data_IF_839247270022
#
_entry.id   IF_839247270022
#
_cell.length_a   1.000
_cell.length_b   1.000
_cell.length_c   1.000
_cell.angle_alpha   90.00
_cell.angle_beta   90.00
_cell.angle_gamma   90.00
#
_symmetry.space_group_name_H-M   'P 1'
#
loop_
_entity.id
_entity.type
_entity.pdbx_description
1 polymer ?
#
# COMPACT_ATOMS: atom_id res chain seq x y z
N UNK A 1 26.40 22.73 -3.44
CA UNK A 1 24.57 22.40 -3.36
C UNK A 1 24.79 21.22 -3.66
N UNK A 2 24.01 20.46 -3.50
CA UNK A 2 24.23 19.25 -3.63
C UNK A 2 23.39 18.69 -4.77
N UNK A 3 23.86 17.79 -5.87
CA UNK A 3 22.98 17.87 -6.40
C UNK A 3 22.53 15.97 -6.30
N UNK A 4 21.21 16.23 -6.84
CA UNK A 4 20.10 15.01 -6.66
C UNK A 4 20.41 14.20 -7.68
N UNK A 5 21.26 13.25 -7.21
CA UNK A 5 21.45 11.69 -7.92
C UNK A 5 20.12 11.29 -7.91
N UNK A 6 19.17 11.65 -9.06
CA UNK A 6 18.29 10.32 -8.98
C UNK A 6 18.45 8.99 -9.33
N UNK A 7 19.20 7.78 -8.86
CA UNK A 7 19.36 6.95 -9.46
C UNK A 7 17.82 6.27 -10.12
N UNK A 8 17.86 6.29 -11.05
CA UNK A 8 16.77 5.65 -11.82
C UNK A 8 16.87 4.09 -11.73
N UNK A 9 15.38 3.68 -11.13
CA UNK A 9 15.66 1.62 -11.29
C UNK A 9 15.48 1.36 -12.51
N UNK A 10 16.40 -0.02 -12.92
CA UNK A 10 16.60 -0.70 -13.97
C UNK A 10 15.23 -1.64 -13.99
N UNK A 11 14.36 -1.21 -14.69
CA UNK A 11 13.03 -2.83 -14.95
C UNK A 11 11.91 -2.32 -15.71
N UNK A 12 11.66 -1.04 -16.85
CA UNK A 12 10.67 -1.01 -17.04
C UNK A 12 10.17 -1.94 -18.42
N UNK A 13 9.92 -2.90 -18.42
CA UNK A 13 9.24 -3.51 -19.57
C UNK A 13 8.03 -3.21 -20.02
N UNK A 14 8.31 -2.71 -21.31
CA UNK A 14 7.67 -1.96 -22.42
C UNK A 14 6.44 -2.74 -22.33
N UNK A 15 5.53 -2.59 -22.46
CA UNK A 15 4.22 -3.02 -22.90
C UNK A 15 3.27 -2.07 -23.66
N UNK A 16 3.44 -2.42 -25.12
CA UNK A 16 2.58 -1.02 -26.04
C UNK A 16 1.48 -1.41 -26.58
N UNK A 17 0.81 -0.43 -25.54
CA UNK A 17 -0.81 0.21 -25.66
C UNK A 17 -0.71 1.17 -26.32
N UNK A 18 -1.23 1.23 -27.38
CA UNK A 18 -2.07 2.34 -28.11
C UNK A 18 -3.35 2.81 -27.44
N UNK A 19 -3.19 4.02 -26.48
CA UNK A 19 -3.97 4.53 -25.96
C UNK A 19 -3.88 5.68 -24.97
N UNK A 20 -3.81 6.72 -25.36
CA UNK A 20 -3.97 8.43 -24.46
C UNK A 20 -2.93 8.50 -23.35
N UNK A 21 -2.29 10.06 -23.51
CA UNK A 21 -1.59 10.74 -22.41
C UNK A 21 -0.62 9.85 -21.80
N UNK A 22 0.65 10.26 -21.46
CA UNK A 22 1.71 9.17 -21.05
C UNK A 22 1.64 9.67 -19.25
N UNK A 23 0.94 9.15 -18.91
CA UNK A 23 1.05 9.09 -17.05
C UNK A 23 2.45 7.89 -16.95
N UNK A 24 3.34 8.30 -16.28
CA UNK A 24 4.36 7.37 -15.92
C UNK A 24 3.72 6.57 -14.71
N UNK A 25 3.12 5.68 -14.97
CA UNK A 25 3.41 4.54 -13.93
C UNK A 25 4.17 3.87 -13.52
N UNK A 26 4.63 4.08 -12.16
CA UNK A 26 5.83 3.39 -11.25
C UNK A 26 5.11 1.50 -11.53
N UNK A 27 5.75 0.68 -12.42
CA UNK A 27 5.69 -0.73 -12.03
C UNK A 27 5.59 -1.28 -11.21
N UNK A 28 5.88 -0.56 -10.26
CA UNK A 28 6.08 -1.52 -8.73
C UNK A 28 5.09 -0.55 -8.18
N UNK A 29 4.36 0.16 -8.61
CA UNK A 29 3.26 1.12 -7.66
C UNK A 29 1.58 -0.25 -7.87
N UNK A 30 1.51 -0.65 -7.18
CA UNK A 30 0.50 -1.83 -6.63
C UNK A 30 -0.99 -1.44 -6.39
N UNK A 31 -1.85 -0.55 -7.36
CA UNK A 31 -3.09 0.37 -7.39
C UNK A 31 -3.74 -0.93 -6.93
N UNK A 32 -4.41 -0.62 -4.99
CA UNK A 32 -5.27 -1.05 -4.33
C UNK A 32 -6.52 -0.34 -4.04
N UNK A 33 -7.61 -1.13 -4.54
CA UNK A 33 -8.75 -0.82 -4.34
C UNK A 33 -9.01 0.07 -2.96
N UNK A 34 -10.18 0.86 -2.92
CA UNK A 34 -10.16 1.86 -1.71
C UNK A 34 -11.63 0.99 -0.63
N UNK A 35 -11.61 -0.08 -1.16
CA UNK A 35 -12.76 -0.51 -0.71
C UNK A 35 -12.15 -0.99 0.75
N UNK A 36 -13.51 -0.84 2.06
CA UNK A 36 -13.16 -1.47 3.44
C UNK A 36 -13.37 -2.75 3.20
N UNK A 37 -12.50 -3.91 4.06
CA UNK A 37 -12.79 -4.72 4.63
C UNK A 37 -13.62 -5.17 5.75
N UNK A 38 -14.89 -5.31 5.44
CA UNK A 38 -16.30 -5.17 6.37
C UNK A 38 -15.62 -6.28 8.01
N UNK A 39 -14.96 -7.13 7.85
CA UNK A 39 -14.29 -8.11 8.64
C UNK A 39 -13.27 -7.43 9.62
N UNK A 40 -12.42 -6.21 9.31
CA UNK A 40 -11.40 -5.25 9.93
C UNK A 40 -12.41 -5.18 11.33
N UNK A 41 -11.90 -4.85 12.43
CA UNK A 41 -12.25 -4.11 13.36
C UNK A 41 -11.26 -2.96 13.85
N UNK A 42 -10.30 -3.42 13.73
CA UNK A 42 -8.77 -2.65 14.21
C UNK A 42 -7.45 -2.82 13.75
N UNK A 43 -6.96 -1.95 13.26
CA UNK A 43 -5.37 -2.18 12.79
C UNK A 43 -4.32 -1.41 13.98
N UNK A 44 -3.23 -2.46 14.09
CA UNK A 44 -2.27 -2.15 14.60
C UNK A 44 -0.64 -1.97 14.14
N UNK A 45 -0.21 -0.55 14.09
CA UNK A 45 0.94 -0.61 13.29
C UNK A 45 2.01 -0.66 14.30
N UNK A 46 3.63 -0.92 13.75
CA UNK A 46 5.00 -0.33 14.74
C UNK A 46 4.91 0.65 14.63
N UNK A 47 6.04 1.70 15.59
CA UNK A 47 6.29 1.05 16.99
C UNK A 47 5.73 0.86 18.04
N UNK A 48 4.52 1.69 17.78
CA UNK A 48 3.47 2.24 19.42
C UNK A 48 2.52 1.12 19.50
N UNK A 49 2.25 -0.10 18.48
CA UNK A 49 1.64 -1.12 18.78
C UNK A 49 -0.09 -0.41 19.22
N UNK A 50 -0.26 1.10 18.48
CA UNK A 50 -1.58 1.49 18.47
C UNK A 50 -2.68 1.28 18.17
N UNK A 51 -3.61 0.41 18.83
CA UNK A 51 -5.18 0.16 18.33
C UNK A 51 -5.89 1.03 17.18
N UNK A 52 -5.63 1.42 16.32
CA UNK A 52 -6.79 2.02 15.57
C UNK A 52 -8.19 1.16 15.07
N UNK A 53 -9.31 1.90 15.99
CA UNK A 53 -10.51 1.35 15.57
C UNK A 53 -10.95 1.71 14.29
N UNK A 54 -12.19 1.24 13.82
CA UNK A 54 -12.89 2.11 12.84
C UNK A 54 -12.06 2.29 11.30
N UNK A 55 -11.45 1.27 11.00
CA UNK A 55 -10.35 0.97 9.97
C UNK A 55 -10.96 0.74 8.98
N UNK A 56 -11.14 1.83 8.02
CA UNK A 56 -11.39 1.48 6.38
C UNK A 56 -10.63 1.08 5.65
N UNK A 57 -10.01 -0.22 5.59
CA UNK A 57 -8.78 -0.31 4.88
C UNK A 57 -8.63 -2.10 4.79
N UNK A 58 -8.03 -1.96 3.54
CA UNK A 58 -7.80 -4.07 3.20
C UNK A 58 -6.52 -4.47 3.14
N UNK A 59 -6.31 -5.40 3.15
CA UNK A 59 -4.74 -5.98 2.71
C UNK A 59 -4.01 -5.88 1.75
N UNK A 60 -4.80 -5.09 0.96
CA UNK A 60 -3.82 -4.75 -0.34
C UNK A 60 -2.63 -3.71 -0.10
N UNK A 61 -4.14 -2.40 0.42
CA UNK A 61 -3.76 -0.92 0.98
C UNK A 61 -2.76 -1.69 2.21
N UNK A 62 -2.91 -2.29 2.71
CA UNK A 62 -1.73 -2.65 4.13
C UNK A 62 -0.54 -3.16 3.94
N UNK A 63 -0.38 -4.27 2.69
CA UNK A 63 0.75 -5.05 2.02
C UNK A 63 1.82 -4.06 1.46
N UNK A 64 0.95 -3.61 0.42
CA UNK A 64 1.61 -2.62 -0.56
C UNK A 64 1.91 -1.21 -0.92
N UNK A 65 1.40 -0.19 0.09
CA UNK A 65 1.57 0.69 0.54
C UNK A 65 2.60 1.28 1.69
N UNK A 66 3.25 2.01 1.01
CA UNK A 66 4.33 2.51 2.08
C UNK A 66 4.24 2.81 3.68
N UNK A 67 3.38 3.58 3.43
CA UNK A 67 2.63 4.37 4.74
C UNK A 67 2.38 3.44 5.69
N UNK A 68 1.81 1.87 5.47
CA UNK A 68 1.16 0.95 6.46
C UNK A 68 2.36 -0.19 6.64
N UNK A 69 3.89 0.21 6.26
CA UNK A 69 4.85 -1.02 6.38
C UNK A 69 4.13 -1.10 7.95
N UNK A 70 4.52 -3.24 7.55
CA UNK A 70 4.41 -3.62 9.41
C UNK A 70 2.94 -3.46 9.84
N UNK A 71 2.03 -2.77 9.27
CA UNK A 71 0.86 -2.30 9.93
C UNK A 71 0.10 -3.68 9.81
N UNK A 72 -1.09 -4.06 10.52
CA UNK A 72 -1.46 -5.40 10.83
C UNK A 72 -2.92 -5.17 10.66
N UNK A 73 -3.95 -5.13 10.28
CA UNK A 73 -5.43 -5.76 10.65
C UNK A 73 -6.12 -7.11 11.10
N UNK A 74 -7.12 -6.80 12.10
CA UNK A 74 -7.55 -7.64 13.15
C UNK A 74 -8.60 -7.89 12.78
N UNK A 75 -9.51 -8.93 13.70
CA UNK A 75 -10.61 -8.86 13.64
C UNK A 75 -10.97 -8.65 15.02
N UNK A 76 -12.78 -8.41 15.08
CA UNK A 76 -12.74 -8.08 16.73
C UNK A 76 -12.24 -9.06 17.80
N UNK A 77 -12.24 -10.24 17.16
CA UNK A 77 -11.75 -11.58 18.36
C UNK A 77 -10.55 -11.47 18.62
N UNK A 78 -9.95 -10.66 17.82
CA UNK A 78 -7.99 -10.62 17.61
C UNK A 78 -7.75 -11.36 16.86
N UNK A 79 -7.82 -11.98 15.81
CA UNK A 79 -7.54 -12.42 14.60
C UNK A 79 -6.82 -11.59 13.93
N UNK A 80 -5.52 -11.85 13.31
CA UNK A 80 -5.01 -11.56 12.15
C UNK A 80 -5.06 -11.73 10.89
N UNK A 81 -5.49 -10.78 10.19
CA UNK A 81 -6.35 -10.87 8.95
C UNK A 81 -5.09 -10.56 7.88
N UNK A 82 -4.24 -9.36 7.99
CA UNK A 82 -3.25 -9.22 7.15
C UNK A 82 -2.52 -8.23 7.78
#
# INVERSE_FOLDING_TARGET
MRGTDFVTPPSVTKWAFHGENGVRVNADEIYCSDYCNPIVAYMRCPPNDTRFEDVCKNCCNIKNQPQYKGCHLFQANGTLIC
#
